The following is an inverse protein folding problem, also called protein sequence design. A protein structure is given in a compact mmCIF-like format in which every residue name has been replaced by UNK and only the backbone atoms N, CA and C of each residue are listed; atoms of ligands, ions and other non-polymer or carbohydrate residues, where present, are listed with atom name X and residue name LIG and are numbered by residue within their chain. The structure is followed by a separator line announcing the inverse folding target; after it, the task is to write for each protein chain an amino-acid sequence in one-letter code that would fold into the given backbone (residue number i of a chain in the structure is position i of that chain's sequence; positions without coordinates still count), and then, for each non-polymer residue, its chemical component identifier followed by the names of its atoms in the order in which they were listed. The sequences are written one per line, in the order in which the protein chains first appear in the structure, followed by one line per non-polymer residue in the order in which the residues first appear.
data_IF_273778952424
#
_entry.id   IF_273778952424
#
_cell.length_a   1.000
_cell.length_b   1.000
_cell.length_c   1.000
_cell.angle_alpha   90.00
_cell.angle_beta   90.00
_cell.angle_gamma   90.00
#
_symmetry.space_group_name_H-M   'P 1'
#
loop_
_entity.id
_entity.type
_entity.pdbx_description
1 polymer ?
#
# COMPACT_ATOMS: atom_id res chain seq x y z
N UNK A 1 -4.76 -7.13 -25.13
CA UNK A 1 -4.86 -6.33 -23.54
C UNK A 1 -5.05 -5.00 -23.61
N UNK A 2 -5.76 -4.19 -22.77
CA UNK A 2 -6.00 -3.05 -22.65
C UNK A 2 -4.85 -2.17 -22.30
N UNK A 3 -3.73 -2.60 -22.46
CA UNK A 3 -2.42 -1.43 -22.57
C UNK A 3 -1.78 -1.95 -23.96
N UNK A 4 -1.16 -0.78 -24.93
CA UNK A 4 -1.30 -0.48 -26.29
C UNK A 4 -0.08 0.16 -26.36
N UNK A 5 1.19 -0.41 -27.12
CA UNK A 5 1.87 0.44 -27.35
C UNK A 5 1.68 1.27 -28.26
N UNK A 6 2.93 2.11 -28.91
CA UNK A 6 2.65 3.29 -29.88
C UNK A 6 2.34 3.33 -31.51
N UNK A 7 2.02 1.81 -31.50
CA UNK A 7 1.52 0.73 -32.78
C UNK A 7 0.00 0.45 -32.56
N UNK A 8 -0.42 0.60 -31.63
CA UNK A 8 -1.77 0.20 -31.36
C UNK A 8 -1.59 -1.09 -30.86
N UNK A 9 -0.97 -2.22 -30.99
CA UNK A 9 -0.62 -3.22 -30.56
C UNK A 9 -0.38 -3.88 -29.69
N UNK A 10 -0.61 -4.98 -28.33
CA UNK A 10 -0.60 -5.09 -26.77
C UNK A 10 1.12 -5.29 -26.98
N UNK A 11 1.85 -4.38 -25.63
CA UNK A 11 3.15 -4.25 -25.90
C UNK A 11 3.84 -5.78 -25.01
N UNK A 12 4.57 -6.42 -25.78
CA UNK A 12 5.41 -7.45 -25.58
C UNK A 12 6.28 -7.32 -24.36
N UNK A 13 6.49 -6.48 -23.91
CA UNK A 13 7.38 -5.94 -22.33
C UNK A 13 7.50 -4.58 -22.60
N UNK A 14 8.02 -3.91 -20.81
CA UNK A 14 7.54 -2.66 -20.75
C UNK A 14 9.31 -2.15 -20.28
N UNK A 15 9.85 -1.29 -21.12
CA UNK A 15 11.90 -0.82 -20.58
C UNK A 15 11.43 0.22 -20.02
N UNK A 16 12.22 -0.09 -19.08
CA UNK A 16 12.38 0.79 -17.64
C UNK A 16 14.10 0.89 -16.88
N UNK A 17 14.83 2.01 -16.78
CA UNK A 17 15.71 2.36 -16.60
C UNK A 17 15.49 2.86 -14.74
N UNK A 18 16.40 2.10 -14.68
CA UNK A 18 16.44 2.41 -13.23
C UNK A 18 17.42 4.22 -12.74
N UNK A 19 16.74 4.76 -12.14
CA UNK A 19 17.53 6.36 -12.34
C UNK A 19 18.83 6.31 -11.00
N UNK A 20 19.42 6.77 -10.98
CA UNK A 20 20.43 7.27 -10.19
C UNK A 20 20.13 8.33 -8.99
N UNK A 21 20.59 8.75 -7.69
CA UNK A 21 20.06 9.89 -7.38
C UNK A 21 21.12 10.59 -7.30
N UNK A 22 21.13 11.83 -6.35
CA UNK A 22 22.29 12.97 -6.30
C UNK A 22 23.82 12.55 -5.85
N UNK A 23 23.76 11.52 -5.30
CA UNK A 23 24.89 10.89 -4.99
C UNK A 23 25.71 9.89 -5.44
N UNK A 24 25.17 9.73 -6.86
CA UNK A 24 25.53 8.86 -8.13
C UNK A 24 24.95 7.47 -7.84
N UNK A 25 24.08 6.80 -6.22
CA UNK A 25 24.06 5.45 -6.10
C UNK A 25 22.45 5.25 -7.36
N UNK A 26 22.15 3.99 -7.59
CA UNK A 26 21.17 3.01 -7.97
C UNK A 26 19.09 3.94 -6.71
N UNK A 27 18.49 4.12 -7.25
CA UNK A 27 17.81 4.52 -6.73
C UNK A 27 16.25 4.47 -7.08
N UNK A 28 14.98 4.46 -5.93
CA UNK A 28 14.20 3.65 -5.78
C UNK A 28 13.38 4.08 -7.14
N UNK A 29 13.36 4.97 -7.90
CA UNK A 29 12.85 5.34 -9.29
C UNK A 29 13.26 5.23 -10.71
N UNK A 30 12.23 4.83 -11.44
CA UNK A 30 12.27 4.17 -12.96
C UNK A 30 12.13 5.70 -13.72
N UNK A 31 12.67 5.17 -15.11
CA UNK A 31 12.40 5.67 -15.82
C UNK A 31 11.51 5.06 -17.22
N UNK A 32 10.42 5.47 -18.15
CA UNK A 32 9.79 4.35 -18.78
C UNK A 32 10.47 5.37 -19.92
N UNK A 33 11.25 4.15 -20.69
CA UNK A 33 12.07 4.35 -22.09
C UNK A 33 11.15 4.09 -22.79
N UNK A 34 9.70 3.64 -23.45
CA UNK A 34 9.11 3.64 -24.29
C UNK A 34 7.77 4.04 -23.98
N UNK A 35 7.09 5.10 -25.00
CA UNK A 35 5.56 5.24 -24.33
C UNK A 35 4.49 4.23 -24.98
N UNK A 36 3.93 4.26 -23.58
CA UNK A 36 2.32 3.08 -24.18
C UNK A 36 1.14 3.97 -23.68
N UNK A 37 0.00 3.24 -24.03
CA UNK A 37 -1.13 3.89 -23.51
C UNK A 37 -2.24 2.78 -22.88
N UNK A 38 -3.07 2.94 -22.05
CA UNK A 38 -3.92 2.73 -21.42
C UNK A 38 -5.51 2.87 -21.64
N UNK A 39 -6.39 2.02 -22.31
CA UNK A 39 -7.48 1.73 -22.18
C UNK A 39 -8.58 1.00 -21.17
N UNK A 40 -9.19 1.80 -20.85
CA UNK A 40 -9.82 2.03 -20.13
C UNK A 40 -11.34 2.06 -20.63
N UNK A 41 -12.12 1.01 -21.08
CA UNK A 41 -13.23 0.63 -21.98
C UNK A 41 -14.34 0.77 -20.83
N UNK A 42 -14.18 0.43 -19.09
CA UNK A 42 -15.44 0.86 -18.39
C UNK A 42 -15.71 2.11 -18.46
N UNK A 43 -14.65 3.51 -18.28
CA UNK A 43 -14.86 4.77 -17.88
C UNK A 43 -14.53 5.20 -19.48
N UNK A 44 -14.53 4.66 -20.64
CA UNK A 44 -14.10 5.32 -21.81
C UNK A 44 -13.07 6.18 -21.68
N UNK A 45 -11.74 6.43 -20.87
CA UNK A 45 -11.31 7.00 -21.15
C UNK A 45 -9.67 5.98 -21.38
N UNK A 46 -8.78 7.16 -21.82
CA UNK A 46 -7.07 6.43 -22.65
C UNK A 46 -6.35 7.49 -21.68
N UNK A 47 -5.19 6.64 -21.12
CA UNK A 47 -3.82 7.23 -20.21
C UNK A 47 -2.71 6.79 -21.18
N UNK A 48 -2.35 8.15 -21.57
CA UNK A 48 -1.01 8.24 -22.22
C UNK A 48 -0.37 8.16 -21.39
N UNK A 49 1.06 7.10 -21.25
CA UNK A 49 2.11 7.11 -20.20
C UNK A 49 3.12 7.99 -21.36
N UNK A 50 4.04 8.76 -21.21
CA UNK A 50 5.05 9.34 -22.40
C UNK A 50 6.23 8.59 -21.98
N UNK A 51 6.92 8.41 -23.05
CA UNK A 51 8.49 7.96 -23.18
C UNK A 51 8.88 8.92 -22.07
N UNK A 52 10.51 8.88 -21.09
CA UNK A 52 10.84 9.89 -21.05
C UNK A 52 9.95 11.04 -19.85
N UNK A 53 9.17 10.43 -18.87
CA UNK A 53 8.00 11.08 -18.41
C UNK A 53 8.61 11.50 -16.77
N UNK A 54 7.41 11.55 -16.41
CA UNK A 54 8.00 11.88 -14.71
C UNK A 54 7.99 10.53 -14.35
N UNK A 55 9.45 10.45 -12.83
CA UNK A 55 10.00 8.81 -12.97
C UNK A 55 8.92 8.18 -11.38
N UNK A 56 8.82 7.45 -12.35
CA UNK A 56 7.52 6.25 -11.48
C UNK A 56 8.49 5.36 -10.30
N UNK A 57 7.67 5.34 -8.87
CA UNK A 57 8.38 4.76 -7.79
C UNK A 57 7.03 3.03 -8.03
N UNK A 58 7.04 2.51 -9.17
CA UNK A 58 6.10 1.52 -9.53
C UNK A 58 4.75 1.04 -8.34
N UNK A 59 4.36 1.74 -8.13
CA UNK A 59 3.48 2.38 -6.81
C UNK A 59 4.05 2.21 -5.45
N UNK A 60 3.68 3.85 -4.95
CA UNK A 60 3.78 3.91 -3.63
C UNK A 60 3.21 3.06 -2.75
N UNK A 61 3.52 1.34 -2.60
CA UNK A 61 2.98 0.83 -1.77
C UNK A 61 3.92 1.02 -0.22
N UNK A 62 2.86 1.43 0.77
CA UNK A 62 3.51 1.07 2.50
C UNK A 62 4.04 0.03 2.49
N UNK A 63 5.09 0.27 3.15
CA UNK A 63 6.44 -0.80 3.52
C UNK A 63 5.62 -2.20 4.18
N UNK A 64 4.57 -1.83 5.11
CA UNK A 64 4.46 -3.03 5.86
C UNK A 64 3.81 -4.16 5.18
N UNK A 65 3.62 -3.90 3.40
CA UNK A 65 2.90 -4.63 2.45
C UNK A 65 3.81 -5.09 1.53
N UNK A 66 4.76 -4.47 2.00
CA UNK A 66 6.31 -5.21 0.59
C UNK A 66 6.61 -6.73 1.02
N UNK A 67 6.08 -7.35 2.03
CA UNK A 67 5.84 -8.98 2.48
C UNK A 67 4.87 -9.75 1.29
N UNK A 68 3.61 -9.10 1.24
CA UNK A 68 2.29 -9.23 0.89
C UNK A 68 2.11 -9.09 -0.95
N UNK A 69 2.56 -7.90 -1.56
CA UNK A 69 2.32 -7.10 -2.78
C UNK A 69 4.07 -7.00 -2.96
N UNK A 70 4.41 -7.75 -3.90
CA UNK A 70 6.21 -7.39 -4.98
C UNK A 70 5.91 -5.85 -5.49
N UNK A 71 6.47 -5.21 -5.78
CA UNK A 71 6.66 -3.88 -6.23
C UNK A 71 6.36 -4.06 -7.68
N UNK A 72 6.83 -5.24 -8.16
CA UNK A 72 7.26 -5.32 -9.78
C UNK A 72 6.01 -6.84 -9.85
N UNK A 73 5.64 -6.56 -10.97
CA UNK A 73 5.18 -8.23 -11.82
C UNK A 73 4.17 -7.70 -12.92
N UNK A 74 2.99 -8.47 -12.73
CA UNK A 74 2.33 -7.90 -14.12
C UNK A 74 1.27 -7.25 -13.91
N UNK A 75 1.42 -6.39 -12.32
CA UNK A 75 0.54 -5.09 -12.08
C UNK A 75 1.46 -3.82 -12.38
N UNK A 76 2.68 -3.93 -12.82
CA UNK A 76 3.75 -2.62 -12.72
C UNK A 76 3.10 -1.91 -14.09
N UNK A 77 2.61 -2.29 -15.22
CA UNK A 77 1.66 -1.69 -16.12
C UNK A 77 0.87 -0.72 -15.54
N UNK A 78 0.11 -0.82 -14.66
CA UNK A 78 -1.15 -0.51 -14.06
C UNK A 78 -0.76 0.21 -12.80
N UNK A 79 0.31 0.21 -12.08
CA UNK A 79 1.27 1.17 -11.24
C UNK A 79 1.50 2.37 -11.97
N UNK A 80 2.55 2.23 -13.06
CA UNK A 80 2.63 3.15 -13.89
C UNK A 80 1.81 4.35 -14.34
N UNK A 81 0.35 3.67 -14.90
CA UNK A 81 -0.73 4.55 -15.24
C UNK A 81 -1.15 4.94 -14.16
N UNK A 82 -1.32 4.84 -12.84
CA UNK A 82 -1.41 5.45 -11.49
C UNK A 82 -0.46 6.23 -11.36
N UNK A 83 0.54 6.43 -11.25
CA UNK A 83 2.05 7.77 -11.32
C UNK A 83 1.68 8.54 -11.90
N UNK A 84 1.51 8.22 -13.37
CA UNK A 84 1.13 9.08 -14.32
C UNK A 84 -0.28 9.87 -13.88
N UNK A 85 -0.88 9.39 -13.62
CA UNK A 85 -2.33 9.99 -13.22
C UNK A 85 -2.21 10.80 -11.92
N UNK A 86 -1.75 10.73 -10.61
CA UNK A 86 -1.33 11.29 -9.64
C UNK A 86 -0.57 12.32 -9.37
N UNK A 87 -1.03 13.74 -9.41
CA UNK A 87 -0.49 14.87 -9.32
C UNK A 87 -0.17 15.60 -7.90
N UNK A 88 0.74 16.40 -7.57
CA UNK A 88 0.37 16.27 -6.10
C UNK A 88 -0.63 17.47 -5.91
N UNK A 89 -1.39 18.36 -7.06
CA UNK A 89 -2.75 19.07 -6.96
C UNK A 89 -4.09 18.50 -7.48
N UNK A 90 -4.50 17.57 -7.01
CA UNK A 90 -6.00 17.10 -7.28
C UNK A 90 -7.33 17.25 -6.17
N UNK A 91 -7.83 17.89 -6.70
CA UNK A 91 -9.13 17.63 -6.33
C UNK A 91 -9.72 15.95 -6.02
N UNK A 92 -10.27 15.69 -4.83
CA UNK A 92 -10.90 14.33 -4.51
C UNK A 92 -11.30 13.83 -6.02
N UNK A 93 -12.21 13.93 -6.38
CA UNK A 93 -12.74 13.35 -7.91
C UNK A 93 -11.56 12.99 -8.62
N UNK A 94 -10.62 13.50 -8.82
CA UNK A 94 -9.91 13.33 -9.77
C UNK A 94 -9.19 12.13 -9.01
N UNK A 95 -8.80 11.96 -7.79
CA UNK A 95 -8.08 11.15 -7.23
C UNK A 95 -8.73 9.80 -7.07
N UNK A 96 -9.77 9.94 -6.75
CA UNK A 96 -10.79 8.79 -6.67
C UNK A 96 -10.97 8.42 -8.20
N UNK A 97 -11.11 8.72 -9.14
CA UNK A 97 -10.99 8.78 -10.53
C UNK A 97 -9.63 7.87 -10.67
N UNK A 98 -8.47 8.05 -10.67
CA UNK A 98 -7.17 8.04 -10.79
C UNK A 98 -7.03 6.20 -9.86
N UNK A 99 -7.96 6.45 -8.98
CA UNK A 99 -7.81 5.00 -8.22
C UNK A 99 -8.38 4.13 -8.90
N UNK A 100 -9.96 4.73 -9.54
CA UNK A 100 -10.51 3.56 -9.84
C UNK A 100 -9.96 3.05 -11.21
N UNK A 101 -9.44 3.91 -12.09
CA UNK A 101 -8.50 3.29 -13.21
C UNK A 101 -8.11 2.94 -12.70
N UNK A 102 -6.31 2.59 -11.84
CA UNK A 102 -5.74 1.97 -11.02
C UNK A 102 -6.38 0.24 -10.84
N UNK A 103 -7.82 0.38 -10.70
CA UNK A 103 -8.12 -0.98 -9.83
C UNK A 103 -8.71 -1.49 -11.41
N UNK A 104 -9.23 -1.15 -12.34
CA UNK A 104 -9.42 -1.77 -13.62
C UNK A 104 -8.30 -2.01 -14.43
N UNK A 105 -7.20 -1.24 -14.49
CA UNK A 105 -5.69 -1.31 -14.59
C UNK A 105 -5.03 -2.92 -14.24
N UNK A 106 -5.52 -2.96 -12.72
CA UNK A 106 -4.77 -4.38 -11.88
C UNK A 106 -5.85 -5.94 -12.29
N UNK A 107 -7.07 -5.18 -12.64
CA UNK A 107 -8.15 -6.21 -13.33
C UNK A 107 -7.95 -7.41 -14.32
N UNK A 108 -7.51 -6.38 -15.42
CA UNK A 108 -6.88 -6.20 -16.41
C UNK A 108 -5.53 -6.86 -16.97
N UNK A 109 -4.72 -6.70 -15.93
CA UNK A 109 -3.69 -7.02 -15.80
C UNK A 109 -3.17 -8.43 -15.67
N UNK A 110 -4.33 -9.47 -15.05
CA UNK A 110 -4.09 -10.69 -14.47
C UNK A 110 -5.25 -11.27 -13.69
N UNK A 111 -4.60 -12.82 -13.34
CA UNK A 111 -6.47 -13.30 -12.53
C UNK A 111 -5.90 -13.03 -11.39
N UNK A 112 -5.49 -12.44 -10.69
CA UNK A 112 -4.74 -12.54 -9.42
C UNK A 112 -5.92 -11.38 -8.64
N UNK A 113 -6.97 -11.58 -8.45
CA UNK A 113 -8.39 -11.00 -7.92
C UNK A 113 -8.58 -10.85 -6.61
N UNK A 114 -7.50 -11.36 -5.62
CA UNK A 114 -7.55 -11.02 -4.45
C UNK A 114 -6.31 -10.12 -4.34
N UNK A 115 -4.91 -10.47 -4.78
CA UNK A 115 -3.70 -9.44 -4.77
C UNK A 115 -3.96 -8.12 -5.41
N UNK A 116 -4.86 -7.88 -6.53
CA UNK A 116 -5.29 -6.87 -7.21
C UNK A 116 -6.20 -5.56 -6.15
N UNK A 117 -7.20 -6.22 -5.20
CA UNK A 117 -7.95 -5.76 -4.23
C UNK A 117 -7.34 -5.57 -3.05
N UNK A 118 -5.79 -6.29 -2.86
CA UNK A 118 -5.06 -5.63 -1.47
C UNK A 118 -4.70 -4.74 -2.24
N UNK A 119 -3.54 -4.48 -3.54
CA UNK A 119 -3.49 -3.20 -3.87
C UNK A 119 -3.81 -2.09 -3.96
N UNK A 120 -5.22 -2.59 -4.37
CA UNK A 120 -5.87 -1.24 -4.62
C UNK A 120 -6.11 -0.89 -3.25
N UNK A 121 -6.69 -1.37 -2.72
CA UNK A 121 -7.37 -0.99 -1.44
C UNK A 121 -5.92 -0.40 -0.34
N UNK A 122 -4.59 -1.01 -0.76
CA UNK A 122 -3.67 -0.27 0.30
C UNK A 122 -3.68 1.42 -0.37
N UNK A 123 -3.67 1.47 -1.29
CA UNK A 123 -3.55 2.60 -2.25
C UNK A 123 -4.28 3.68 -2.04
N UNK A 124 -5.82 3.10 -2.22
CA UNK A 124 -6.48 3.64 -1.71
C UNK A 124 -7.06 4.05 -0.09
N UNK A 125 -6.70 3.45 0.14
CA UNK A 125 -7.41 3.50 2.00
C UNK A 125 -5.85 4.16 2.48
N UNK A 126 -4.61 3.78 2.34
CA UNK A 126 -3.22 4.49 2.95
C UNK A 126 -2.89 5.84 2.61
N UNK A 127 -3.28 6.24 1.18
CA UNK A 127 -2.99 7.49 0.53
C UNK A 127 -4.30 8.27 0.18
N UNK A 128 -5.39 7.99 -0.41
CA UNK A 128 -6.80 8.58 -1.08
C UNK A 128 -7.05 9.14 0.14
N UNK A 129 -7.30 8.24 1.40
CA UNK A 129 -8.14 8.79 2.33
C UNK A 129 -7.17 9.70 3.18
N UNK A 130 -6.04 9.48 3.74
CA UNK A 130 -5.39 9.89 4.72
C UNK A 130 -5.20 11.74 4.01
N UNK A 131 -4.73 11.58 2.88
CA UNK A 131 -4.73 13.07 2.19
C UNK A 131 -6.23 14.04 1.93
N UNK A 132 -7.57 13.29 1.34
CA UNK A 132 -8.00 14.09 1.00
C UNK A 132 -9.46 13.90 1.97
N UNK A 133 -9.37 12.93 2.99
CA UNK A 133 -10.85 12.82 3.96
C UNK A 133 -9.82 12.16 5.34
N UNK A 134 -9.05 13.51 6.01
CA UNK A 134 -8.31 12.96 6.71
C UNK A 134 -9.28 12.80 8.54
N UNK A 135 -10.46 13.07 8.50
CA UNK A 135 -11.42 13.10 9.71
C UNK A 135 -11.34 11.34 9.72
N UNK A 136 -12.27 11.21 8.40
CA UNK A 136 -12.79 9.57 8.18
C UNK A 136 -11.28 8.42 8.21
N UNK A 137 -10.44 9.12 8.50
CA UNK A 137 -9.47 7.94 8.11
C UNK A 137 -9.44 8.05 9.46
N UNK A 138 -9.10 9.06 10.40
CA UNK A 138 -8.92 9.28 12.10
C UNK A 138 -10.13 8.05 12.60
N UNK A 139 -11.36 8.59 12.00
CA UNK A 139 -12.58 7.95 12.75
C UNK A 139 -12.22 5.95 12.04
N UNK A 140 -12.46 5.72 11.36
CA UNK A 140 -11.60 4.21 10.58
C UNK A 140 -10.79 4.05 11.50
N UNK A 141 -9.77 4.52 11.97
CA UNK A 141 -8.67 4.01 12.75
C UNK A 141 -9.11 3.58 14.37
N UNK A 142 -9.70 4.91 14.43
CA UNK A 142 -10.20 4.66 16.12
C UNK A 142 -11.49 3.65 15.98
N UNK A 143 -12.01 3.38 15.53
CA UNK A 143 -12.86 2.44 15.36
C UNK A 143 -12.56 0.98 15.29
N UNK A 144 -11.29 0.71 14.13
CA UNK A 144 -10.63 -0.25 14.47
C UNK A 144 -9.40 -0.54 15.34
N UNK A 145 -9.20 0.20 16.13
CA UNK A 145 -8.29 0.64 17.52
C UNK A 145 -9.57 0.06 18.66
N UNK A 146 -10.69 0.62 18.94
CA UNK A 146 -11.58 0.39 19.76
C UNK A 146 -11.78 -1.17 19.42
N UNK A 147 -12.41 -1.72 18.57
CA UNK A 147 -13.02 -3.08 18.26
C UNK A 147 -11.86 -4.44 18.70
N UNK A 148 -10.52 -3.63 18.36
CA UNK A 148 -9.58 -4.86 18.70
C UNK A 148 -9.22 -4.81 19.85
N UNK A 149 -9.37 -3.77 20.92
CA UNK A 149 -9.41 -3.66 22.00
C UNK A 149 -10.08 -4.14 23.17
N UNK A 150 -11.38 -4.23 21.93
CA UNK A 150 -12.67 -5.13 22.85
C UNK A 150 -12.40 -6.19 22.80
N UNK A 151 -11.82 -7.14 21.51
CA UNK A 151 -11.76 -8.21 21.08
C UNK A 151 -10.86 -8.65 22.36
N UNK A 152 -9.65 -8.02 22.14
CA UNK A 152 -8.47 -8.27 23.10
C UNK A 152 -9.08 -8.66 24.82
N UNK A 153 -9.71 -8.13 24.99
CA UNK A 153 -10.03 -7.85 26.69
C UNK A 153 -11.02 -9.03 26.37
N UNK A 154 -11.81 -9.44 25.73
CA UNK A 154 -12.70 -10.44 25.76
C UNK A 154 -11.67 -11.92 25.46
N UNK A 155 -10.70 -11.74 24.45
CA UNK A 155 -9.50 -12.76 25.01
C UNK A 155 -8.71 -12.89 25.91
N UNK A 156 -8.75 -11.58 26.59
CA UNK A 156 -7.43 -12.03 28.20
C UNK A 156 -8.48 -12.34 29.04
N UNK A 157 -9.64 -12.46 28.95
CA UNK A 157 -10.55 -12.73 30.23
C UNK A 157 -11.34 -11.96 31.10
N UNK A 158 -11.08 -10.26 30.19
CA UNK A 158 -11.30 -9.24 31.37
C UNK A 158 -12.76 -9.48 32.03
N UNK A 159 -13.17 -8.84 33.10
CA UNK A 159 -14.89 -8.62 33.50
C UNK A 159 -15.13 -8.16 32.64
N UNK A 160 -16.52 -8.92 32.43
CA UNK A 160 -17.74 -8.24 31.66
C UNK A 160 -17.82 -8.95 30.33
N UNK A 161 -17.07 -9.70 29.83
CA UNK A 161 -16.55 -10.16 28.97
C UNK A 161 -17.94 -9.98 27.73
N UNK A 162 -18.98 -10.50 28.44
CA UNK A 162 -20.44 -10.56 27.31
C UNK A 162 -20.50 -8.70 26.93
N UNK A 163 -20.21 -8.04 28.00
CA UNK A 163 -20.31 -6.54 27.43
C UNK A 163 -19.80 -6.34 26.49
N UNK A 164 -18.07 -6.74 26.44
CA UNK A 164 -17.37 -6.34 25.53
C UNK A 164 -17.35 -7.21 24.22
N UNK A 165 -17.89 -8.13 24.18
CA UNK A 165 -18.05 -9.78 22.83
C UNK A 165 -19.23 -8.51 22.13
N UNK A 166 -20.66 -7.66 23.17
CA UNK A 166 -21.57 -7.17 22.47
C UNK A 166 -20.95 -5.75 21.69
N UNK A 167 -20.21 -5.12 22.25
CA UNK A 167 -19.17 -3.80 21.73
C UNK A 167 -18.83 -4.37 20.26
N UNK A 168 -17.96 -5.22 20.37
CA UNK A 168 -17.68 -6.10 19.62
C UNK A 168 -17.81 -6.06 18.37
N UNK A 169 -19.23 -6.89 18.35
CA UNK A 169 -20.05 -7.03 17.39
C UNK A 169 -20.90 -6.18 16.68
N UNK A 170 -21.22 -5.04 17.88
CA UNK A 170 -21.98 -3.83 17.29
C UNK A 170 -20.88 -2.89 16.44
N UNK A 171 -19.66 -2.46 17.07
CA UNK A 171 -18.49 -1.79 16.08
C UNK A 171 -18.23 -2.74 14.85
N UNK A 172 -18.37 -4.45 14.81
CA UNK A 172 -18.26 -4.50 13.20
C UNK A 172 -19.52 -4.68 12.56
N UNK A 173 -20.88 -5.03 12.71
CA UNK A 173 -21.94 -4.15 12.26
C UNK A 173 -21.99 -3.29 11.47
N UNK A 174 -21.16 -1.91 12.59
CA UNK A 174 -21.52 -0.16 12.17
C UNK A 174 -20.17 -0.61 11.23
N UNK A 175 -19.60 -1.19 10.97
CA UNK A 175 -18.64 -1.14 9.68
C UNK A 175 -19.35 -0.93 8.47
N UNK A 176 -20.56 -1.49 8.28
CA UNK A 176 -21.59 -1.27 7.17
C UNK A 176 -21.60 -0.30 6.71
N UNK A 177 -21.52 0.73 7.39
CA UNK A 177 -21.98 2.33 7.20
C UNK A 177 -20.60 2.68 6.39
N UNK A 178 -19.81 1.97 6.38
CA UNK A 178 -18.37 2.60 5.81
C UNK A 178 -18.99 2.53 4.11
N UNK A 179 -19.73 1.75 3.74
CA UNK A 179 -20.44 1.47 2.26
C UNK A 179 -21.01 2.86 2.45
N UNK A 180 -21.59 3.59 2.82
CA UNK A 180 -22.34 4.54 2.24
C UNK A 180 -21.30 6.26 2.70
N UNK A 181 -19.89 5.83 2.84
CA UNK A 181 -18.83 7.01 2.99
C UNK A 181 -18.49 7.65 1.39
N UNK A 182 -18.45 8.20 1.41
CA UNK A 182 -17.76 8.38 -0.18
C UNK A 182 -16.07 8.04 -0.12
N UNK A 183 -16.39 7.14 -0.31
CA UNK A 183 -14.57 6.01 -0.53
C UNK A 183 -14.31 6.69 -1.65
N UNK A 184 -13.06 6.19 -2.22
CA UNK A 184 -12.84 5.88 -3.68
C UNK A 184 -13.35 5.47 -4.11
N UNK A 185 -14.23 3.76 -3.90
CA UNK A 185 -15.04 3.67 -4.37
C UNK A 185 -15.78 2.87 -4.05
N UNK A 186 -17.59 3.28 -4.39
CA UNK A 186 -18.52 2.17 -3.56
C UNK A 186 -18.62 1.26 -3.43
N UNK A 187 -17.76 0.46 -4.31
CA UNK A 187 -17.88 -0.85 -4.46
C UNK A 187 -16.53 -2.12 -3.30
N UNK A 188 -15.94 -0.37 -2.91
CA UNK A 188 -14.94 -1.60 -1.50
C UNK A 188 -15.36 -0.76 -0.11
N UNK A 189 -15.91 0.37 -0.36
CA UNK A 189 -16.26 0.82 0.87
C UNK A 189 -16.74 0.36 2.46
N UNK A 190 -17.39 -0.97 1.16
CA UNK A 190 -18.62 -1.55 2.64
C UNK A 190 -17.04 -2.92 2.68
N UNK A 191 -16.47 -3.71 2.05
CA UNK A 191 -15.46 -4.61 2.02
C UNK A 191 -14.19 -4.11 2.58
N UNK A 192 -13.83 -2.89 2.71
CA UNK A 192 -12.43 -2.51 3.23
C UNK A 192 -12.43 -2.67 4.77
N UNK A 193 -13.47 -2.13 5.55
CA UNK A 193 -13.34 -2.55 6.89
C UNK A 193 -13.40 -4.00 7.28
N UNK A 194 -13.94 -4.54 6.57
CA UNK A 194 -13.83 -6.52 6.79
C UNK A 194 -12.95 -7.21 7.34
N UNK A 195 -11.72 -6.44 5.66
CA UNK A 195 -10.46 -6.70 5.38
C UNK A 195 -9.38 -6.19 6.16
N UNK A 196 -9.67 -4.99 6.67
CA UNK A 196 -9.05 -4.39 7.84
C UNK A 196 -9.15 -5.05 9.48
N UNK A 197 -10.53 -5.51 9.87
CA UNK A 197 -11.04 -5.98 10.94
C UNK A 197 -10.24 -7.62 11.01
N UNK A 198 -10.72 -8.02 9.73
CA UNK A 198 -10.35 -9.58 9.91
C UNK A 198 -8.85 -9.98 9.68
N UNK A 199 -7.96 -8.69 8.48
CA UNK A 199 -6.69 -8.57 8.08
C UNK A 199 -5.60 -8.58 9.62
N UNK A 200 -6.17 -7.57 10.66
CA UNK A 200 -5.03 -7.31 11.96
C UNK A 200 -5.45 -8.22 12.40
N UNK A 201 -6.34 -9.12 12.41
CA UNK A 201 -6.42 -10.50 13.55
C UNK A 201 -5.38 -10.91 12.88
N UNK A 202 -5.40 -11.57 11.93
CA UNK A 202 -4.36 -12.59 10.92
C UNK A 202 -3.36 -12.26 10.76
N UNK A 203 -2.78 -11.27 10.59
CA UNK A 203 -1.75 -10.98 10.38
C UNK A 203 -1.02 -10.63 11.99
N UNK A 204 -1.85 -10.18 12.81
CA UNK A 204 -0.87 -9.78 14.53
C UNK A 204 -0.03 -10.68 14.97
N UNK A 205 -0.46 -12.38 15.11
CA UNK A 205 0.73 -13.59 14.99
C UNK A 205 2.05 -13.34 14.23
N UNK A 206 1.94 -13.66 12.80
CA UNK A 206 2.94 -13.24 12.17
C UNK A 206 4.05 -12.30 12.30
N UNK A 207 3.50 -10.91 12.42
CA UNK A 207 3.57 -9.77 12.62
C UNK A 207 4.91 -9.67 13.93
N UNK A 208 3.78 -10.33 14.70
CA UNK A 208 4.46 -10.36 16.47
C UNK A 208 5.85 -11.35 16.29
N UNK A 209 6.14 -12.40 15.68
CA UNK A 209 7.35 -12.95 15.30
C UNK A 209 7.62 -12.57 14.70
N UNK A 210 7.39 -11.30 13.73
CA UNK A 210 9.04 -10.64 12.56
C UNK A 210 9.18 -9.39 13.52
N UNK A 211 8.35 -8.65 14.34
CA UNK A 211 9.41 -7.75 15.22
C UNK A 211 9.91 -8.05 16.41
N UNK A 212 9.66 -9.61 16.93
CA UNK A 212 10.67 -10.20 17.80
C UNK A 212 11.68 -10.46 17.54
N UNK A 213 11.86 -10.99 16.15
CA UNK A 213 13.05 -11.33 15.46
C UNK A 213 14.11 -10.14 14.88
N UNK A 214 13.29 -9.33 14.31
CA UNK A 214 14.12 -7.73 14.01
C UNK A 214 14.87 -7.63 14.99
N UNK A 215 13.67 -7.88 16.62
CA UNK A 215 14.57 -6.71 17.85
C UNK A 215 15.70 -7.73 18.38
N UNK A 216 15.32 -9.18 18.32
CA UNK A 216 16.55 -9.91 18.53
C UNK A 216 17.62 -9.88 17.65
N UNK A 217 17.64 -9.83 16.22
CA UNK A 217 18.84 -9.29 15.28
C UNK A 217 19.89 -7.98 15.59
N UNK A 218 18.71 -6.65 15.96
CA UNK A 218 18.90 -5.12 16.41
C UNK A 218 19.62 -5.91 18.02
N UNK A 219 19.12 -6.55 18.76
CA UNK A 219 20.11 -6.52 20.30
C UNK A 219 21.60 -7.19 19.83
N UNK A 220 21.54 -8.43 19.13
CA UNK A 220 22.78 -9.19 18.69
C UNK A 220 23.45 -8.18 17.88
N UNK A 221 23.01 -7.11 16.59
CA UNK A 221 24.06 -6.21 16.84
C UNK A 221 24.57 -5.27 17.53
N UNK A 222 24.10 -4.64 18.34
CA UNK A 222 24.34 -3.70 19.77
C UNK A 222 25.70 -4.30 20.29
N UNK A 223 25.14 -5.21 20.61
CA UNK A 223 25.69 -6.25 21.60
C UNK A 223 26.91 -6.50 20.74
N UNK A 224 27.21 -6.75 19.56
CA UNK A 224 28.90 -6.88 18.99
C UNK A 224 29.57 -5.56 18.54
N UNK A 225 28.16 -4.34 18.49
CA UNK A 225 28.99 -3.54 18.43
C UNK A 225 29.92 -2.97 19.88
N UNK A 226 28.96 -3.17 21.16
CA UNK A 226 29.25 -3.21 22.19
C UNK A 226 30.86 -3.84 22.76
N UNK A 227 30.82 -5.06 22.27
CA UNK A 227 32.00 -6.01 21.94
C UNK A 227 33.39 -5.58 21.36
N UNK A 228 33.20 -4.89 20.45
CA UNK A 228 33.90 -4.71 19.13
C UNK A 228 34.59 -3.04 19.73
N UNK A 229 33.61 -2.23 20.62
CA UNK A 229 34.28 -1.11 21.10
C UNK A 229 35.32 -1.42 22.39
N UNK A 230 34.71 -2.06 23.34
CA UNK A 230 35.41 -2.35 24.36
C UNK A 230 36.61 -3.30 24.53
N UNK A 231 37.03 -4.06 23.23
CA UNK A 231 38.10 -4.55 22.65
C UNK A 231 38.99 -3.73 21.34
N UNK A 232 38.71 -2.29 21.09
CA UNK A 232 39.60 -1.33 20.54
C UNK A 232 38.96 -1.51 18.74
N UNK A 233 37.84 -2.15 18.65
CA UNK A 233 37.66 -2.08 17.19
C UNK A 233 36.51 -1.15 17.00
N UNK A 234 36.80 -0.34 15.77
CA UNK A 234 35.68 0.57 15.44
C UNK A 234 34.72 0.48 15.69
N UNK A 235 33.49 0.88 15.55
CA UNK A 235 31.98 1.16 15.54
C UNK A 235 31.52 1.34 14.44
N UNK A 236 30.64 0.34 13.86
CA UNK A 236 30.32 0.39 12.34
C UNK A 236 28.53 0.23 13.02
N UNK A 237 27.68 1.51 13.01
CA UNK A 237 26.46 1.30 13.02
C UNK A 237 25.49 0.27 11.88
N UNK A 238 24.73 -0.66 12.96
CA UNK A 238 23.39 -1.40 12.18
C UNK A 238 22.81 -0.20 11.12
N UNK A 239 22.89 -0.89 9.87
CA UNK A 239 22.40 0.06 8.84
C UNK A 239 20.50 0.12 9.40
N UNK A 240 20.81 1.46 9.39
CA UNK A 240 19.08 2.64 9.33
C UNK A 240 18.55 1.74 8.57
N UNK A 241 17.52 1.38 7.91
CA UNK A 241 16.31 1.16 7.20
C UNK A 241 16.17 2.93 6.18
N UNK A 242 16.65 2.56 5.11
CA UNK A 242 17.08 3.89 4.62
C UNK A 242 15.58 5.23 4.19
N UNK A 243 15.64 6.32 5.09
CA UNK A 243 14.81 7.13 4.52
C UNK A 243 14.09 7.09 3.38
N UNK A 244 12.40 7.23 3.02
CA UNK A 244 12.42 7.61 2.01
C UNK A 244 12.13 9.09 1.55
N UNK A 245 13.19 9.65 1.11
CA UNK A 245 13.41 11.11 0.88
C UNK A 245 13.03 10.99 -0.53
N UNK A 246 12.20 11.65 -1.37
CA UNK A 246 12.00 12.17 -2.32
C UNK A 246 12.85 12.85 -3.11
N UNK A 247 13.20 13.22 -3.89
CA UNK A 247 14.31 14.00 -4.40
C UNK A 247 13.89 15.05 -4.56
#
# INVERSE_FOLDING_TARGET
MPFLDANGASPAHIKLEQLRDKDGQLSAYFDVLEAFEYRDDVLGQTVIVPAHGDPTDLASVPWVLWWLIASYGRHTGAAIVHDTLVVERMTRAERVRADTIFFHALEESGNNWLRHRLMWAAVSWGMTMRKSAPVLFVLFVAQLAVFWAAVLWVALGGAHRGGAAAVALVLFALGLAWARVPTSAPELAWWLWYVAALGVGLLTAPLAVILISVGVVYLVDVLAACLQAATGGGWEMPTRPAPLLRP
#
